data_IF_143513065456
#
_entry.id   IF_143513065456
#
_cell.length_a   1.000
_cell.length_b   1.000
_cell.length_c   1.000
_cell.angle_alpha   90.00
_cell.angle_beta   90.00
_cell.angle_gamma   90.00
#
_symmetry.space_group_name_H-M   'P 1'
#
loop_
_entity.id
_entity.type
_entity.pdbx_description
1 polymer ?
#
# COMPACT_ATOMS: atom_id res chain seq x y z
N UNK A 1 -15.82 10.58 -11.22
CA UNK A 1 -14.62 11.04 -11.84
C UNK A 1 -14.70 9.19 -12.22
N UNK A 2 -14.42 8.70 -13.75
CA UNK A 2 -14.64 7.30 -14.55
C UNK A 2 -12.85 7.31 -14.58
N UNK A 3 -12.47 6.01 -14.07
CA UNK A 3 -11.24 5.63 -14.06
C UNK A 3 -10.83 4.92 -15.47
N UNK A 4 -9.31 5.53 -16.07
CA UNK A 4 -9.37 5.22 -17.54
C UNK A 4 -8.51 3.37 -17.80
N UNK A 5 -8.02 3.46 -16.26
CA UNK A 5 -7.52 2.08 -16.01
C UNK A 5 -7.49 1.92 -14.75
N UNK A 6 -7.35 0.36 -14.32
CA UNK A 6 -7.91 -0.14 -12.78
C UNK A 6 -7.05 -1.30 -13.28
N UNK A 7 -5.88 -0.98 -12.15
CA UNK A 7 -4.86 -1.82 -12.31
C UNK A 7 -5.44 -3.23 -11.69
N UNK A 8 -6.26 -3.17 -10.66
CA UNK A 8 -6.91 -4.61 -10.03
C UNK A 8 -7.88 -5.34 -11.14
N UNK A 9 -8.47 -5.01 -11.71
CA UNK A 9 -9.53 -5.24 -12.27
C UNK A 9 -8.29 -5.97 -14.13
N UNK A 10 -7.38 -5.40 -14.21
CA UNK A 10 -6.22 -5.75 -15.02
C UNK A 10 -5.38 -7.02 -14.28
N UNK A 11 -5.42 -7.32 -13.37
CA UNK A 11 -4.55 -7.97 -12.80
C UNK A 11 -2.94 -8.23 -12.26
N UNK A 12 -2.63 -6.66 -12.74
CA UNK A 12 -1.36 -5.92 -12.77
C UNK A 12 -1.32 -6.01 -10.87
N UNK A 13 -0.16 -6.53 -10.67
CA UNK A 13 0.06 -6.48 -9.32
C UNK A 13 1.52 -5.53 -9.47
N UNK A 14 1.08 -4.28 -9.06
CA UNK A 14 2.13 -3.11 -9.28
C UNK A 14 2.31 -2.79 -7.70
N UNK A 15 3.40 -2.92 -7.01
CA UNK A 15 3.39 -2.07 -5.24
C UNK A 15 4.08 -0.40 -5.39
N UNK A 16 2.92 0.10 -5.24
CA UNK A 16 2.89 1.47 -5.44
C UNK A 16 3.13 2.46 -4.23
N UNK A 17 2.61 1.55 -2.98
CA UNK A 17 3.28 2.18 -1.60
C UNK A 17 3.43 1.09 -0.44
N UNK A 18 4.09 1.33 0.31
CA UNK A 18 4.94 0.19 1.43
C UNK A 18 5.52 0.76 2.71
N UNK A 19 5.54 0.55 3.58
CA UNK A 19 6.77 0.52 4.77
C UNK A 19 8.11 0.27 4.60
N UNK A 20 9.17 1.42 4.36
CA UNK A 20 10.84 1.38 4.27
C UNK A 20 11.17 1.69 5.29
N UNK A 21 12.26 0.58 5.59
CA UNK A 21 13.09 0.92 6.87
C UNK A 21 14.76 0.57 6.40
N UNK A 22 14.92 1.64 6.78
CA UNK A 22 16.88 1.56 6.06
C UNK A 22 17.36 0.05 7.01
N UNK A 23 18.43 -0.49 6.57
CA UNK A 23 19.04 -2.04 7.11
C UNK A 23 19.77 -1.18 8.16
N UNK A 24 20.43 -0.39 8.44
CA UNK A 24 21.12 -0.11 9.85
C UNK A 24 19.92 0.47 11.25
N UNK A 25 18.88 0.65 10.82
CA UNK A 25 17.90 0.93 11.54
C UNK A 25 17.04 -0.21 11.65
N UNK A 26 16.71 -1.30 10.63
CA UNK A 26 16.35 -3.05 11.21
C UNK A 26 17.32 -3.20 12.02
N UNK A 27 19.19 -3.47 11.72
CA UNK A 27 19.65 -4.13 12.88
C UNK A 27 19.43 -3.59 14.14
N UNK A 28 19.21 -2.16 14.12
CA UNK A 28 19.55 -2.35 15.83
C UNK A 28 17.88 -1.84 16.40
N UNK A 29 16.79 -1.82 15.73
CA UNK A 29 15.61 -1.55 16.35
C UNK A 29 14.23 -2.67 15.94
N UNK A 30 14.94 -3.42 16.22
CA UNK A 30 13.96 -5.00 15.31
C UNK A 30 12.78 -5.22 15.97
N UNK A 31 12.64 -4.81 17.58
CA UNK A 31 11.67 -5.20 18.30
C UNK A 31 10.67 -4.08 18.14
N UNK A 32 11.15 -2.61 17.63
CA UNK A 32 10.09 -1.60 17.54
C UNK A 32 9.53 -1.61 16.26
N UNK A 33 10.63 -2.40 15.08
CA UNK A 33 9.49 -2.50 13.63
C UNK A 33 9.02 -3.44 13.76
N UNK A 34 8.70 -4.45 14.88
CA UNK A 34 7.77 -5.72 14.38
C UNK A 34 6.45 -4.98 15.30
N UNK A 35 6.78 -4.47 16.57
CA UNK A 35 5.79 -4.19 17.06
C UNK A 35 4.58 -2.73 15.85
N UNK A 36 5.57 -2.03 15.51
CA UNK A 36 4.43 -1.15 14.36
C UNK A 36 4.14 -2.22 13.05
N UNK A 37 4.84 -2.97 12.38
CA UNK A 37 4.53 -3.94 11.71
C UNK A 37 2.96 -4.69 12.04
N UNK A 38 2.86 -5.20 13.30
CA UNK A 38 1.60 -5.79 13.81
C UNK A 38 0.67 -5.11 13.79
N UNK A 39 0.79 -3.34 14.38
CA UNK A 39 0.28 -2.25 14.66
C UNK A 39 -0.85 -1.91 12.94
N UNK A 40 0.03 -1.89 12.02
CA UNK A 40 -0.22 -2.05 10.70
C UNK A 40 -0.91 -2.57 10.32
N UNK A 41 -0.63 -3.90 10.44
CA UNK A 41 -1.87 -5.52 9.72
C UNK A 41 -2.95 -5.34 10.48
N UNK A 42 -2.91 -4.96 11.49
CA UNK A 42 -4.06 -4.74 12.14
C UNK A 42 -4.99 -3.74 12.04
N UNK A 43 -4.46 -2.68 11.37
CA UNK A 43 -4.99 -1.38 11.53
C UNK A 43 -5.72 -1.22 9.47
N UNK A 44 -4.67 -2.44 8.81
CA UNK A 44 -5.42 -2.60 7.37
C UNK A 44 -6.79 -3.74 7.87
N UNK A 45 -6.62 -4.74 8.82
CA UNK A 45 -7.82 -5.51 9.05
C UNK A 45 -8.72 -4.37 9.57
N UNK A 46 -8.61 -3.79 10.70
CA UNK A 46 -9.85 -2.76 11.16
C UNK A 46 -10.51 -1.95 10.22
N UNK A 47 -10.15 -1.53 9.34
CA UNK A 47 -10.39 -0.65 8.04
C UNK A 47 -11.20 -1.61 7.44
N UNK A 48 -10.80 -2.75 6.63
CA UNK A 48 -11.96 -3.45 5.91
C UNK A 48 -12.95 -3.71 6.88
N UNK A 49 -12.74 -3.89 8.02
CA UNK A 49 -14.14 -4.30 8.86
C UNK A 49 -14.96 -3.54 9.29
N UNK A 50 -14.58 -2.37 9.73
CA UNK A 50 -15.05 -1.61 10.10
C UNK A 50 -15.61 -0.41 8.92
N UNK A 51 -15.86 -0.26 8.13
CA UNK A 51 -16.55 0.20 6.87
C UNK A 51 -17.28 1.86 7.49
N UNK A 52 -17.87 1.82 7.97
CA UNK A 52 -18.22 2.82 8.36
C UNK A 52 -17.09 4.38 9.29
N UNK A 53 -16.73 3.78 10.12
CA UNK A 53 -15.97 4.16 10.69
C UNK A 53 -14.61 4.45 9.62
N UNK A 54 -14.06 3.47 8.63
CA UNK A 54 -12.78 3.47 7.74
C UNK A 54 -13.38 4.51 6.59
N UNK A 55 -14.57 4.99 6.13
CA UNK A 55 -15.34 6.23 5.64
C UNK A 55 -15.01 7.53 5.90
N UNK A 56 -15.11 7.68 7.24
CA UNK A 56 -15.42 8.77 8.04
C UNK A 56 -14.38 9.52 8.15
N UNK A 57 -12.97 8.72 8.63
CA UNK A 57 -11.86 8.91 8.44
C UNK A 57 -10.74 9.29 7.78
N UNK A 58 -11.15 8.25 6.51
CA UNK A 58 -11.00 8.47 4.68
C UNK A 58 -11.62 10.39 4.58
N UNK A 59 -13.02 10.14 4.91
CA UNK A 59 -13.29 12.04 4.46
C UNK A 59 -12.33 12.86 4.92
N UNK A 60 -12.05 12.72 6.33
CA UNK A 60 -11.25 13.60 7.33
C UNK A 60 -9.77 13.60 6.35
N UNK A 61 -9.27 12.57 6.50
CA UNK A 61 -7.93 12.50 5.28
C UNK A 61 -7.61 13.34 4.13
N UNK A 62 -8.92 12.84 3.36
CA UNK A 62 -8.61 13.88 2.03
C UNK A 62 -9.54 15.32 2.04
N UNK A 63 -9.92 15.54 3.20
CA UNK A 63 -10.63 16.97 3.45
C UNK A 63 -11.48 17.27 2.65
N UNK A 64 -12.85 16.11 2.67
CA UNK A 64 -13.99 16.49 1.79
C UNK A 64 -15.25 15.76 2.93
N UNK A 65 -16.43 16.42 2.42
CA UNK A 65 -17.55 16.57 2.45
C UNK A 65 -18.56 15.58 1.87
N UNK A 66 -17.93 15.32 0.40
CA UNK A 66 -18.54 14.33 -0.45
C UNK A 66 -18.35 12.43 0.47
N UNK A 67 -19.34 12.48 0.34
CA UNK A 67 -19.18 10.60 1.46
C UNK A 67 -19.31 10.36 -0.16
N UNK A 68 -19.46 10.50 -1.47
CA UNK A 68 -19.94 9.29 -2.66
C UNK A 68 -18.57 8.86 -2.56
N UNK A 69 -17.21 9.91 -2.86
CA UNK A 69 -15.89 10.39 -3.21
C UNK A 69 -15.05 9.72 -1.98
N UNK A 70 -15.50 9.80 -0.87
CA UNK A 70 -14.76 8.77 0.36
C UNK A 70 -15.28 7.24 0.44
N UNK A 71 -16.46 7.07 0.09
CA UNK A 71 -16.86 5.62 0.23
C UNK A 71 -15.88 4.87 -1.21
N UNK A 72 -16.23 6.09 -2.38
CA UNK A 72 -14.94 5.46 -3.94
C UNK A 72 -13.53 4.85 -3.41
N UNK A 73 -12.88 6.15 -2.34
CA UNK A 73 -11.23 5.86 -2.14
C UNK A 73 -11.69 4.70 -1.53
N UNK A 74 -12.24 4.35 -0.30
CA UNK A 74 -12.47 3.40 0.41
C UNK A 74 -12.72 1.88 -0.24
N UNK A 75 -13.83 1.98 -1.26
CA UNK A 75 -13.96 0.68 -2.20
C UNK A 75 -12.23 0.24 -2.61
N UNK A 76 -11.78 1.42 -3.16
CA UNK A 76 -10.61 1.15 -4.07
C UNK A 76 -9.24 0.82 -3.24
N UNK A 77 -9.07 1.21 -2.53
CA UNK A 77 -7.97 1.21 -1.06
C UNK A 77 -8.29 -0.26 -0.33
N UNK A 78 -9.99 -0.77 -0.15
CA UNK A 78 -9.95 -2.08 0.90
C UNK A 78 -9.66 -3.03 -0.18
N UNK A 79 -10.05 -2.67 -1.20
CA UNK A 79 -9.44 -4.07 -2.53
C UNK A 79 -7.85 -4.28 -2.58
N UNK A 80 -7.05 -2.93 -2.45
CA UNK A 80 -6.22 -2.82 -3.01
C UNK A 80 -4.85 -3.55 -2.13
N UNK A 81 -5.62 -3.26 -0.55
CA UNK A 81 -4.63 -3.12 0.47
C UNK A 81 -4.61 -4.74 0.43
N UNK A 82 -3.24 -5.98 0.91
CA UNK A 82 -3.50 -7.17 1.40
C UNK A 82 -3.90 -7.44 2.68
N UNK A 83 -4.46 -8.35 3.16
CA UNK A 83 -4.87 -8.61 4.34
C UNK A 83 -3.75 -9.10 5.17
N UNK A 84 -2.55 -9.39 5.15
CA UNK A 84 -1.22 -9.48 5.71
C UNK A 84 -0.47 -8.80 5.82
N UNK A 85 -0.74 -7.25 4.89
CA UNK A 85 -0.08 -5.95 4.80
C UNK A 85 1.32 -6.56 4.16
N UNK A 86 1.69 -7.67 3.67
CA UNK A 86 3.09 -8.24 2.96
C UNK A 86 2.93 -7.56 0.96
N UNK A 87 3.99 -6.59 1.00
CA UNK A 87 4.46 -6.51 -0.62
C UNK A 87 4.06 -8.11 -1.36
N UNK A 88 3.96 -8.04 -2.69
CA UNK A 88 4.80 -9.23 -3.35
C UNK A 88 5.79 -8.80 -4.33
N UNK A 89 6.49 -9.97 -4.25
CA UNK A 89 7.68 -10.29 -5.04
C UNK A 89 7.75 -9.86 -6.30
N UNK A 90 6.38 -9.87 -7.08
CA UNK A 90 6.52 -10.15 -8.50
C UNK A 90 5.79 -7.83 -9.00
N UNK A 91 4.68 -7.50 -7.42
CA UNK A 91 4.58 -6.60 -7.69
C UNK A 91 5.89 -5.22 -7.67
N UNK A 92 7.12 -5.81 -6.54
CA UNK A 92 8.34 -5.22 -6.58
C UNK A 92 8.92 -5.37 -7.50
N UNK A 93 9.26 -6.61 -8.28
CA UNK A 93 9.85 -6.57 -9.44
C UNK A 93 9.85 -5.97 -10.57
N UNK A 94 7.84 -5.76 -10.82
CA UNK A 94 7.44 -4.87 -11.86
C UNK A 94 7.96 -3.34 -11.75
N UNK A 95 7.90 -2.87 -10.23
CA UNK A 95 8.40 -1.48 -9.69
C UNK A 95 9.81 -1.31 -10.24
N UNK A 96 10.78 -2.03 -9.97
CA UNK A 96 11.82 -1.88 -10.21
C UNK A 96 12.49 -2.14 -11.78
N UNK A 97 11.67 -2.70 -12.39
CA UNK A 97 11.58 -3.00 -13.86
C UNK A 97 11.64 -1.34 -14.57
N UNK A 98 10.40 -1.10 -14.08
CA UNK A 98 9.82 0.41 -14.36
C UNK A 98 11.01 1.34 -13.93
N UNK A 99 11.20 1.38 -13.06
CA UNK A 99 12.41 2.48 -12.56
C UNK A 99 13.77 2.11 -13.10
N UNK A 100 14.31 1.02 -13.39
CA UNK A 100 15.58 0.85 -14.21
C UNK A 100 15.47 1.31 -15.78
N UNK A 101 14.23 1.86 -16.26
CA UNK A 101 13.94 2.78 -17.43
C UNK A 101 14.76 3.91 -17.48
N UNK A 102 15.08 4.14 -16.66
CA UNK A 102 15.23 5.90 -16.28
C UNK A 102 16.58 6.06 -15.17
N UNK A 103 16.62 4.64 -14.38
CA UNK A 103 17.96 4.97 -13.60
C UNK A 103 18.54 3.51 -13.97
N UNK A 104 19.88 3.58 -14.31
CA UNK A 104 20.60 2.39 -14.66
C UNK A 104 21.10 1.05 -13.48
N UNK A 105 21.20 2.40 -12.18
CA UNK A 105 21.36 1.68 -11.34
C UNK A 105 20.36 0.61 -10.35
N UNK A 106 18.72 0.60 -11.12
CA UNK A 106 18.21 -0.03 -10.42
C UNK A 106 18.00 -1.31 -11.29
N UNK A 107 19.01 -1.64 -12.24
CA UNK A 107 18.98 -2.63 -13.42
C UNK A 107 19.51 -4.22 -12.42
N UNK A 108 20.48 -3.36 -11.80
CA UNK A 108 20.81 -4.86 -11.04
C UNK A 108 20.17 -5.00 -9.38
N UNK A 109 19.11 -4.37 -9.13
CA UNK A 109 17.99 -4.94 -7.70
C UNK A 109 17.34 -5.46 -8.25
N UNK A 110 17.46 -6.89 -7.48
CA UNK A 110 16.45 -7.62 -7.40
C UNK A 110 15.32 -7.77 -5.71
N UNK A 111 14.42 -8.18 -5.93
CA UNK A 111 13.57 -8.23 -4.21
C UNK A 111 13.77 -9.19 -3.37
N UNK A 112 14.39 -8.68 -2.19
CA UNK A 112 14.51 -10.01 -1.10
C UNK A 112 13.52 -10.72 -0.60
#
# INVERSE_FOLDING_TARGET
MNPMLDFAEKEIDYQMTGVVARGDYLKSNGEALRRFLRAYVESIRYYKINRADAIKETMKAIHTDDRQLAEADYNFRARAFPDDGKPTLKGIQLAIDELAKENPKAKNVTPQ
#
